data_IF_377278655936
#
_entry.id   IF_377278655936
#
_cell.length_a   1.000
_cell.length_b   1.000
_cell.length_c   1.000
_cell.angle_alpha   90.00
_cell.angle_beta   90.00
_cell.angle_gamma   90.00
#
_symmetry.space_group_name_H-M   'P 1'
#
loop_
_entity.id
_entity.type
_entity.pdbx_description
1 polymer ?
#
# COMPACT_ATOMS: atom_id res chain seq x y z
N UNK A 1 37.92 3.18 4.52
CA UNK A 1 37.76 2.28 3.70
C UNK A 1 36.59 1.56 3.33
N UNK A 2 35.89 0.95 2.55
CA UNK A 2 34.41 0.41 2.28
C UNK A 2 33.46 1.27 2.60
N UNK A 3 33.42 2.15 2.79
CA UNK A 3 31.95 3.40 3.02
C UNK A 3 30.94 2.86 1.78
N UNK A 4 31.54 2.89 0.31
CA UNK A 4 30.86 2.91 -0.78
C UNK A 4 30.41 1.59 -1.10
N UNK A 5 31.16 0.37 -0.97
CA UNK A 5 30.49 -0.79 -1.16
C UNK A 5 29.64 -1.56 -0.03
N UNK A 6 29.79 -0.31 1.03
CA UNK A 6 28.65 -0.96 1.92
C UNK A 6 27.44 -0.18 1.70
N UNK A 7 27.86 0.68 1.18
CA UNK A 7 25.95 1.34 0.80
C UNK A 7 25.84 1.21 -0.33
N UNK A 8 26.61 0.29 -1.09
CA UNK A 8 25.58 -0.79 -2.49
C UNK A 8 25.10 -1.60 -1.87
N UNK A 9 25.62 -2.44 -0.80
CA UNK A 9 25.42 -3.79 -0.15
C UNK A 9 23.78 -3.45 0.83
N UNK A 10 23.93 -2.59 1.43
CA UNK A 10 22.91 -2.15 2.14
C UNK A 10 21.77 -1.52 0.73
N UNK A 11 21.65 -0.70 0.20
CA UNK A 11 20.79 -0.27 -0.90
C UNK A 11 20.18 -1.75 -1.72
N UNK A 12 21.04 -2.84 -1.96
CA UNK A 12 20.53 -3.83 -2.97
C UNK A 12 19.79 -4.88 -1.82
N UNK A 13 20.34 -4.88 -0.74
CA UNK A 13 19.73 -5.88 0.28
C UNK A 13 17.94 -5.48 0.79
N UNK A 14 18.36 -4.02 0.85
CA UNK A 14 16.99 -3.04 1.19
C UNK A 14 15.63 -3.52 0.20
N UNK A 15 16.11 -3.05 -1.31
CA UNK A 15 15.47 -3.12 -1.81
C UNK A 15 14.96 -5.02 -2.47
N UNK A 16 15.85 -5.70 -2.05
CA UNK A 16 15.03 -6.84 -2.68
C UNK A 16 14.36 -7.28 -1.55
N UNK A 17 14.72 -7.14 -0.20
CA UNK A 17 13.50 -7.33 1.01
C UNK A 17 12.45 -6.74 0.37
N UNK A 18 12.18 -5.12 0.05
CA UNK A 18 11.11 -4.40 -0.32
C UNK A 18 10.18 -5.34 -1.18
N UNK A 19 10.39 -5.71 -2.42
CA UNK A 19 10.14 -6.42 -3.36
C UNK A 19 9.45 -7.64 -2.75
N UNK A 20 10.23 -8.54 -2.40
CA UNK A 20 9.87 -9.81 -1.13
C UNK A 20 8.72 -9.69 -0.29
N UNK A 21 8.71 -8.80 0.27
CA UNK A 21 7.66 -8.17 1.10
C UNK A 21 6.41 -7.58 0.19
N UNK A 22 6.64 -7.11 -0.75
CA UNK A 22 5.66 -6.58 -1.41
C UNK A 22 4.99 -7.68 -2.24
N UNK A 23 5.34 -8.78 -3.01
CA UNK A 23 5.32 -9.95 -3.19
C UNK A 23 4.30 -11.04 -2.44
N UNK A 24 4.31 -10.45 -0.84
CA UNK A 24 3.91 -11.44 0.01
C UNK A 24 4.97 -12.26 0.35
N UNK A 25 6.09 -12.71 0.45
CA UNK A 25 7.14 -13.58 0.80
C UNK A 25 6.50 -13.44 2.49
N UNK A 26 7.03 -14.56 3.34
CA UNK A 26 6.29 -14.84 4.48
C UNK A 26 5.04 -13.77 4.70
N UNK A 27 4.00 -14.00 4.30
CA UNK A 27 2.88 -12.80 4.51
C UNK A 27 1.41 -14.09 4.92
N UNK A 28 2.32 -15.18 4.32
CA UNK A 28 1.00 -16.84 4.86
C UNK A 28 2.32 -17.60 5.19
N UNK A 29 1.14 -18.01 6.23
CA UNK A 29 1.96 -19.29 6.86
C UNK A 29 2.33 -21.02 6.36
N UNK A 30 1.12 -21.23 5.37
CA UNK A 30 1.01 -22.43 4.75
C UNK A 30 1.25 -22.34 3.32
N UNK A 31 2.22 -21.20 2.89
CA UNK A 31 2.46 -21.35 1.14
C UNK A 31 3.37 -22.07 1.10
N UNK A 32 3.34 -23.05 -0.32
CA UNK A 32 3.99 -23.90 -0.57
C UNK A 32 5.55 -23.64 -1.02
N UNK A 33 6.43 -24.56 -0.91
CA UNK A 33 7.92 -23.74 -1.38
C UNK A 33 8.26 -23.63 -2.62
N UNK A 34 7.11 -23.69 -3.48
CA UNK A 34 7.38 -24.09 -4.98
C UNK A 34 7.25 -22.72 -5.48
N UNK A 35 6.44 -21.77 -4.96
CA UNK A 35 5.61 -20.56 -4.44
C UNK A 35 6.19 -19.61 -3.87
N UNK A 36 7.17 -20.03 -3.01
CA UNK A 36 8.10 -18.96 -2.56
C UNK A 36 9.34 -18.95 -3.66
N UNK A 37 9.96 -19.82 -4.17
CA UNK A 37 10.95 -20.12 -5.33
C UNK A 37 10.45 -18.95 -6.03
N UNK A 38 9.15 -19.83 -6.97
CA UNK A 38 8.54 -18.16 -7.89
C UNK A 38 8.70 -16.76 -7.56
N UNK A 39 8.17 -16.62 -6.25
CA UNK A 39 8.46 -15.07 -5.48
C UNK A 39 9.94 -14.29 -5.25
N UNK A 40 10.57 -15.61 -5.28
CA UNK A 40 12.55 -15.16 -5.15
C UNK A 40 12.15 -14.41 -6.99
N UNK A 41 12.16 -15.27 -7.78
CA UNK A 41 12.71 -15.12 -9.01
C UNK A 41 12.30 -13.93 -9.44
N UNK A 42 10.92 -13.78 -9.14
CA UNK A 42 10.26 -12.75 -9.74
C UNK A 42 10.80 -11.20 -9.02
N UNK A 43 10.79 -11.48 -7.70
CA UNK A 43 11.78 -10.12 -6.98
C UNK A 43 13.10 -9.91 -7.62
N UNK A 44 13.98 -10.98 -8.31
CA UNK A 44 15.41 -10.42 -8.68
C UNK A 44 14.95 -9.89 -10.07
N UNK A 45 14.18 -10.23 -10.64
CA UNK A 45 13.66 -9.85 -12.04
C UNK A 45 13.13 -8.12 -11.71
N UNK A 46 12.00 -7.93 -11.12
CA UNK A 46 11.87 -6.87 -10.91
C UNK A 46 13.17 -5.70 -10.24
N UNK A 47 13.84 -6.80 -9.93
CA UNK A 47 15.13 -5.88 -9.09
C UNK A 47 16.18 -5.61 -10.51
N UNK A 48 16.54 -6.24 -11.68
CA UNK A 48 16.86 -5.70 -12.68
C UNK A 48 16.59 -4.86 -13.44
N UNK A 49 14.97 -4.85 -13.51
CA UNK A 49 13.95 -4.25 -14.60
C UNK A 49 14.46 -2.34 -14.05
N UNK A 50 14.15 -2.19 -12.38
CA UNK A 50 14.55 -1.36 -11.95
C UNK A 50 15.91 -0.44 -11.80
N UNK A 51 17.07 -1.35 -12.08
CA UNK A 51 18.69 -1.16 -12.18
C UNK A 51 18.55 -0.49 -14.20
N UNK A 52 17.67 -1.14 -14.82
CA UNK A 52 17.38 -0.66 -16.33
C UNK A 52 16.71 0.88 -16.25
N UNK A 53 16.18 0.99 -15.65
CA UNK A 53 15.02 2.58 -15.71
C UNK A 53 15.76 3.32 -14.97
N UNK A 54 16.29 2.89 -13.42
CA UNK A 54 17.26 3.95 -13.19
C UNK A 54 18.35 4.61 -14.00
N UNK A 55 19.53 3.77 -14.81
CA UNK A 55 20.43 3.95 -16.20
C UNK A 55 19.30 5.08 -16.82
N UNK A 56 18.27 4.00 -17.26
CA UNK A 56 17.47 5.30 -18.48
C UNK A 56 17.24 6.48 -17.88
N UNK A 57 16.64 6.83 -16.81
CA UNK A 57 16.76 8.19 -16.29
C UNK A 57 17.71 9.02 -16.16
N UNK A 58 18.92 8.30 -15.43
CA UNK A 58 19.71 9.26 -15.24
C UNK A 58 20.78 9.70 -16.52
N UNK A 59 20.71 8.67 -17.62
CA UNK A 59 21.12 8.99 -18.95
C UNK A 59 20.05 10.38 -19.73
N UNK A 60 19.09 10.11 -19.41
CA UNK A 60 17.81 11.66 -20.03
C UNK A 60 18.24 12.63 -19.27
N UNK A 61 18.48 12.59 -17.76
CA UNK A 61 18.50 13.58 -16.99
C UNK A 61 19.88 14.29 -17.52
N UNK A 62 21.36 13.57 -17.52
CA UNK A 62 22.34 14.37 -18.20
C UNK A 62 22.28 14.55 -20.08
N UNK A 63 21.72 13.86 -20.47
CA UNK A 63 21.27 14.24 -22.00
C UNK A 63 20.39 16.01 -21.86
N UNK A 64 19.72 16.05 -20.79
CA UNK A 64 18.42 17.20 -20.46
C UNK A 64 17.64 17.05 -21.59
N UNK A 65 16.92 15.48 -21.54
CA UNK A 65 15.88 14.59 -22.34
C UNK A 65 15.16 14.42 -21.17
N UNK A 66 13.49 14.66 -21.50
CA UNK A 66 12.38 14.15 -21.15
C UNK A 66 12.80 12.98 -20.30
N UNK A 67 11.91 12.46 -19.09
CA UNK A 67 12.05 11.70 -18.72
C UNK A 67 11.49 10.18 -19.02
N UNK A 68 12.38 9.17 -19.36
CA UNK A 68 11.78 7.87 -20.23
C UNK A 68 10.69 7.45 -19.44
N UNK A 69 9.50 7.16 -20.16
CA UNK A 69 8.37 6.64 -19.96
C UNK A 69 8.13 4.99 -19.53
N UNK A 70 8.14 4.53 -18.59
CA UNK A 70 7.97 3.05 -18.56
C UNK A 70 6.80 2.42 -18.38
N UNK A 71 6.84 1.44 -19.48
CA UNK A 71 5.40 0.81 -19.14
C UNK A 71 5.00 0.51 -18.06
N UNK A 72 3.54 0.13 -17.39
CA UNK A 72 2.88 0.10 -15.93
C UNK A 72 2.97 -1.94 -15.80
N UNK A 73 3.76 -2.32 -15.29
CA UNK A 73 3.96 -3.53 -14.17
C UNK A 73 2.38 -4.32 -14.55
N UNK A 74 1.24 -3.90 -14.60
CA UNK A 74 0.23 -4.26 -14.07
C UNK A 74 -0.44 -4.61 -15.19
N UNK A 75 -0.68 -3.92 -16.47
CA UNK A 75 -1.09 -3.75 -17.68
C UNK A 75 -1.19 -5.45 -18.52
N UNK A 76 -0.67 -6.37 -18.44
CA UNK A 76 -0.62 -7.42 -18.76
C UNK A 76 -0.92 -8.42 -17.67
N UNK A 77 -2.12 -8.39 -17.15
CA UNK A 77 -2.69 -9.70 -16.19
C UNK A 77 -1.48 -10.64 -15.29
N UNK A 78 -0.86 -9.87 -14.53
CA UNK A 78 0.44 -10.43 -13.82
C UNK A 78 -0.08 -11.38 -12.76
N UNK A 79 -0.65 -12.13 -12.73
CA UNK A 79 -1.05 -13.40 -11.49
C UNK A 79 -0.65 -12.77 -10.18
N UNK A 80 -1.18 -11.51 -9.99
CA UNK A 80 -1.67 -11.72 -8.19
C UNK A 80 -1.60 -13.07 -7.28
N UNK A 81 -0.49 -13.55 -7.30
CA UNK A 81 -0.36 -14.66 -6.43
C UNK A 81 -1.15 -14.94 -5.39
N UNK A 82 -1.80 -13.55 -4.48
CA UNK A 82 -2.16 -13.77 -3.28
C UNK A 82 -2.94 -12.38 -3.44
N UNK A 83 -4.24 -12.26 -4.25
CA UNK A 83 -5.11 -11.29 -3.90
C UNK A 83 -6.51 -12.19 -3.80
N UNK A 84 -7.44 -12.36 -2.72
CA UNK A 84 -8.58 -12.68 -2.64
C UNK A 84 -9.28 -12.01 -2.80
N UNK A 85 -9.91 -11.62 -3.89
CA UNK A 85 -10.93 -10.93 -4.89
C UNK A 85 -11.32 -9.44 -4.06
N UNK A 86 -10.55 -8.74 -5.01
CA UNK A 86 -11.02 -7.38 -5.37
C UNK A 86 -11.07 -7.05 -7.42
N UNK A 87 -11.42 -8.23 -7.35
CA UNK A 87 -11.68 -8.06 -9.48
C UNK A 87 -13.48 -8.33 -9.74
N UNK A 88 -13.85 -6.92 -8.86
CA UNK A 88 -15.44 -6.55 -9.16
C UNK A 88 -15.71 -4.79 -9.21
N UNK A 89 -14.32 -4.46 -10.27
CA UNK A 89 -14.66 -2.81 -10.37
C UNK A 89 -14.16 -2.54 -11.22
N UNK A 90 -13.66 -3.14 -12.73
CA UNK A 90 -13.21 -2.43 -13.62
C UNK A 90 -13.98 -2.68 -15.11
N UNK A 91 -15.11 -1.98 -15.04
CA UNK A 91 -15.79 -1.89 -16.27
C UNK A 91 -16.26 -0.51 -16.00
N UNK A 92 -16.19 0.06 -17.43
CA UNK A 92 -16.46 1.79 -17.35
C UNK A 92 -15.68 2.95 -16.65
N UNK A 93 -14.89 4.05 -17.56
CA UNK A 93 -15.28 4.50 -18.95
C UNK A 93 -14.35 5.29 -19.47
N UNK A 94 -13.95 5.70 -20.41
CA UNK A 94 -13.20 6.40 -21.24
C UNK A 94 -13.08 7.85 -20.72
N UNK A 95 -12.08 8.58 -20.46
CA UNK A 95 -12.85 10.09 -20.65
C UNK A 95 -13.91 10.74 -20.02
N UNK A 96 -12.99 11.67 -18.74
CA UNK A 96 -13.64 13.39 -19.04
C UNK A 96 -12.67 13.65 -17.90
N UNK A 97 -11.88 14.68 -17.91
CA UNK A 97 -11.59 16.24 -17.15
C UNK A 97 -12.39 17.26 -17.15
N UNK A 98 -13.25 17.39 -15.95
CA UNK A 98 -13.20 18.47 -15.35
C UNK A 98 -13.68 18.86 -13.59
N UNK A 99 -12.66 19.17 -13.10
CA UNK A 99 -13.25 19.87 -11.74
C UNK A 99 -13.39 18.85 -10.40
N UNK A 100 -12.18 18.46 -10.13
CA UNK A 100 -11.84 17.36 -8.67
C UNK A 100 -11.32 18.63 -7.75
N UNK A 101 -12.09 20.03 -7.06
CA UNK A 101 -11.86 20.38 -5.89
C UNK A 101 -12.52 20.47 -4.97
N UNK A 102 -13.62 20.04 -5.26
CA UNK A 102 -14.90 20.14 -4.17
C UNK A 102 -15.48 18.60 -3.55
N UNK A 103 -15.31 17.32 -3.88
CA UNK A 103 -15.67 16.01 -3.64
C UNK A 103 -13.98 15.32 -3.37
N UNK A 104 -13.39 15.73 -3.14
CA UNK A 104 -12.05 15.18 -3.11
C UNK A 104 -11.84 14.26 -1.87
N UNK A 105 -11.96 12.63 -2.00
CA UNK A 105 -11.83 12.22 -0.28
C UNK A 105 -10.71 13.09 0.46
N UNK A 106 -10.23 13.72 0.05
CA UNK A 106 -8.75 14.51 0.92
C UNK A 106 -9.11 15.73 1.78
N UNK A 107 -10.81 16.03 1.45
CA UNK A 107 -11.73 16.94 2.28
C UNK A 107 -12.22 16.31 3.55
N UNK A 108 -12.19 15.06 3.37
CA UNK A 108 -12.43 14.40 4.25
C UNK A 108 -11.22 14.09 5.86
N UNK A 109 -10.02 14.31 5.16
CA UNK A 109 -8.70 13.89 6.26
C UNK A 109 -8.85 15.36 7.09
N UNK A 110 -8.04 14.59 7.98
CA UNK A 110 -7.95 15.92 9.55
C UNK A 110 -7.13 16.99 8.29
N UNK A 111 -7.05 18.54 9.05
CA UNK A 111 -6.47 19.62 8.10
C UNK A 111 -5.18 19.32 8.21
N UNK A 112 -4.45 19.06 9.44
CA UNK A 112 -3.02 18.84 9.78
C UNK A 112 -2.74 17.93 8.12
N UNK A 113 -3.25 16.68 8.40
CA UNK A 113 -2.65 15.82 6.85
C UNK A 113 -3.12 16.35 5.38
N UNK A 114 -4.24 16.90 5.44
CA UNK A 114 -4.75 18.16 4.28
C UNK A 114 -3.27 19.28 3.99
N UNK A 115 -2.52 19.73 4.80
CA UNK A 115 -1.47 20.94 5.11
C UNK A 115 -0.35 20.15 4.52
N UNK A 116 0.17 18.48 4.79
CA UNK A 116 1.22 17.92 4.62
C UNK A 116 0.99 17.57 3.11
N UNK A 117 -0.42 17.03 2.53
CA UNK A 117 -0.31 16.62 1.13
C UNK A 117 0.17 17.73 0.85
N UNK A 118 -0.77 19.16 0.15
CA UNK A 118 -0.55 20.53 -0.18
C UNK A 118 0.74 20.73 -0.22
N UNK A 119 1.84 20.72 0.91
CA UNK A 119 3.42 20.97 0.90
C UNK A 119 3.82 20.11 -0.24
N UNK A 120 3.66 18.60 0.17
CA UNK A 120 3.97 17.92 -0.60
C UNK A 120 3.91 17.96 -2.39
N UNK A 121 3.11 18.43 -2.81
CA UNK A 121 2.15 18.77 -3.70
C UNK A 121 2.59 20.12 -4.81
N UNK A 122 3.66 20.82 -3.87
CA UNK A 122 3.58 22.36 -4.43
C UNK A 122 4.92 22.01 -5.13
N UNK A 123 5.77 21.31 -4.22
CA UNK A 123 7.46 20.79 -4.87
C UNK A 123 7.27 19.85 -6.23
N UNK A 124 5.89 19.75 -6.78
CA UNK A 124 5.57 18.77 -8.19
C UNK A 124 5.17 19.57 -9.30
N UNK A 125 5.47 19.68 -10.12
CA UNK A 125 5.36 20.01 -11.51
C UNK A 125 5.44 18.76 -12.69
N UNK A 126 3.65 19.63 -13.51
CA UNK A 126 3.80 18.65 -14.85
C UNK A 126 3.58 17.48 -14.61
N UNK A 127 3.70 15.96 -14.85
CA UNK A 127 3.28 14.92 -15.25
C UNK A 127 3.85 14.19 -13.27
N UNK A 128 4.33 14.13 -12.74
CA UNK A 128 4.60 14.31 -11.68
C UNK A 128 3.68 14.62 -10.32
N UNK A 129 3.08 15.77 -10.48
CA UNK A 129 2.11 16.05 -9.57
C UNK A 129 1.12 15.42 -9.96
N UNK A 130 0.86 14.97 -11.35
CA UNK A 130 -0.76 14.32 -11.71
C UNK A 130 -0.58 12.60 -10.95
N UNK A 131 0.40 12.10 -11.12
CA UNK A 131 0.78 11.09 -10.21
C UNK A 131 1.08 10.91 -8.85
N UNK A 132 1.19 11.98 -8.29
CA UNK A 132 1.25 11.84 -6.56
C UNK A 132 0.07 12.08 -6.44
N UNK A 133 -1.08 12.71 -7.13
CA UNK A 133 -2.53 13.00 -6.59
C UNK A 133 -2.90 11.22 -6.99
N UNK A 134 -2.59 11.02 -7.92
CA UNK A 134 -3.62 9.67 -8.40
C UNK A 134 -2.94 8.71 -7.14
N UNK A 135 -1.74 8.70 -6.89
CA UNK A 135 -0.88 7.74 -5.89
C UNK A 135 -1.66 8.23 -4.58
N UNK A 136 -2.18 9.40 -4.12
CA UNK A 136 -3.24 9.60 -2.76
C UNK A 136 -3.98 9.29 -2.63
N UNK A 137 -4.91 9.72 -3.99
CA UNK A 137 -6.17 9.14 -4.01
C UNK A 137 -6.45 7.61 -4.30
N UNK A 138 -5.48 6.42 -4.16
CA UNK A 138 -5.51 5.77 -4.20
C UNK A 138 -5.06 4.47 -2.82
N UNK A 139 -4.29 5.70 -2.07
CA UNK A 139 -4.00 5.43 -0.73
C UNK A 139 -5.00 5.62 -0.02
N UNK A 140 -5.85 6.84 -0.23
CA UNK A 140 -6.78 7.32 0.95
C UNK A 140 -8.15 6.01 0.32
N UNK A 141 -8.23 5.46 -1.05
CA UNK A 141 -9.18 4.59 -1.11
C UNK A 141 -8.69 3.35 -0.40
N UNK A 142 -7.78 2.59 0.08
CA UNK A 142 -7.41 1.78 0.65
C UNK A 142 -7.25 1.45 1.95
N UNK A 143 -6.85 3.50 2.61
CA UNK A 143 -7.32 3.04 4.00
C UNK A 143 -8.93 3.45 4.30
N UNK A 144 -9.78 3.86 3.55
CA UNK A 144 -11.26 3.86 3.69
C UNK A 144 -11.22 1.86 3.77
N UNK A 145 -10.93 1.13 2.70
CA UNK A 145 -11.11 -0.33 3.08
C UNK A 145 -10.56 -0.77 4.00
N UNK A 146 -9.29 -0.79 4.59
CA UNK A 146 -8.82 -0.95 6.04
C UNK A 146 -9.34 -0.70 7.47
N UNK A 147 -9.57 0.74 7.12
CA UNK A 147 -10.94 0.84 8.13
C UNK A 147 -12.21 0.25 8.55
N UNK A 148 -12.49 0.15 7.26
CA UNK A 148 -13.81 -0.62 7.17
C UNK A 148 -14.04 -1.88 7.78
N UNK A 149 -13.09 -2.92 7.22
CA UNK A 149 -12.58 -4.40 7.66
C UNK A 149 -12.00 -4.27 9.29
N UNK A 150 -11.06 -3.02 9.66
CA UNK A 150 -10.85 -3.29 10.97
C UNK A 150 -12.25 -3.08 11.93
N UNK A 151 -13.26 -2.01 11.58
CA UNK A 151 -14.49 -1.87 12.12
C UNK A 151 -15.10 -3.17 12.42
N UNK A 152 -15.57 -4.14 11.68
CA UNK A 152 -16.12 -5.25 11.32
C UNK A 152 -15.56 -6.22 11.85
N UNK A 153 -14.22 -6.57 12.25
CA UNK A 153 -13.09 -7.54 13.18
C UNK A 153 -13.42 -7.26 14.65
N UNK A 154 -13.42 -5.71 14.88
CA UNK A 154 -13.53 -4.94 16.32
C UNK A 154 -15.19 -5.21 16.73
N UNK A 155 -16.39 -5.22 15.46
CA UNK A 155 -17.58 -5.83 15.92
C UNK A 155 -17.83 -7.09 16.20
N UNK A 156 -17.46 -7.78 15.41
CA UNK A 156 -17.32 -9.23 15.58
C UNK A 156 -16.72 -9.88 16.78
N UNK A 157 -15.33 -9.22 17.66
CA UNK A 157 -14.95 -9.31 18.32
C UNK A 157 -15.45 -8.82 19.92
N UNK A 158 -16.31 -7.78 19.44
CA UNK A 158 -17.45 -7.25 20.90
C UNK A 158 -18.87 -7.84 20.66
N UNK A 159 -19.25 -9.04 19.81
CA UNK A 159 -20.24 -9.75 18.99
C UNK A 159 -19.90 -11.16 20.35
N UNK A 160 -18.51 -11.55 20.20
CA UNK A 160 -18.35 -12.50 20.37
C UNK A 160 -18.19 -12.55 22.13
N UNK A 161 -17.96 -11.54 22.44
CA UNK A 161 -17.65 -11.06 23.86
C UNK A 161 -19.15 -10.42 24.78
N UNK A 162 -20.11 -10.07 24.20
CA UNK A 162 -21.61 -9.94 24.22
C UNK A 162 -21.67 -11.40 24.72
N UNK A 163 -21.83 -12.34 23.86
CA UNK A 163 -22.49 -13.87 23.68
C UNK A 163 -21.44 -14.59 24.69
N UNK A 164 -20.68 -14.16 25.02
CA UNK A 164 -19.58 -14.97 26.57
C UNK A 164 -20.46 -14.14 27.98
N UNK A 165 -20.61 -12.84 27.93
CA UNK A 165 -21.52 -12.36 28.66
C UNK A 165 -22.68 -12.94 29.02
N UNK A 166 -23.70 -13.28 27.97
CA UNK A 166 -24.94 -13.34 27.75
C UNK A 166 -25.03 -15.02 28.37
N UNK A 167 -24.11 -15.43 27.84
CA UNK A 167 -24.30 -17.26 28.18
C UNK A 167 -23.92 -17.40 29.74
N UNK A 168 -23.11 -16.30 30.22
CA UNK A 168 -22.72 -16.44 31.78
C UNK A 168 -21.46 -16.89 31.83
N UNK A 169 -20.72 -17.12 31.20
CA UNK A 169 -19.15 -17.56 30.71
C UNK A 169 -18.11 -16.80 30.69
N UNK A 170 -18.52 -15.48 31.43
CA UNK A 170 -17.92 -14.46 31.27
C UNK A 170 -16.16 -14.71 31.83
N UNK A 171 -15.37 -13.90 31.13
CA UNK A 171 -13.68 -13.92 31.27
C UNK A 171 -13.94 -13.04 32.81
N UNK A 172 -12.41 -13.18 33.36
CA UNK A 172 -11.79 -12.37 34.42
C UNK A 172 -11.83 -10.83 34.21
N UNK A 173 -11.07 -10.50 32.56
CA UNK A 173 -10.88 -9.28 31.86
C UNK A 173 -12.40 -8.75 31.90
N UNK A 174 -13.71 -9.55 31.30
CA UNK A 174 -14.86 -8.67 30.96
C UNK A 174 -15.56 -8.49 32.36
N UNK A 175 -15.36 -9.31 33.25
CA UNK A 175 -15.30 -8.84 34.66
C UNK A 175 -15.28 -7.31 35.25
N UNK A 176 -13.50 -7.31 35.05
CA UNK A 176 -13.72 -6.15 35.13
C UNK A 176 -13.11 -5.13 34.15
N UNK A 177 -13.71 -5.18 33.27
CA UNK A 177 -13.80 -4.05 32.26
C UNK A 177 -15.44 -3.82 32.65
N UNK A 178 -16.15 -4.91 32.87
CA UNK A 178 -17.69 -4.27 33.22
C UNK A 178 -17.78 -3.43 34.65
N UNK A 179 -16.93 -3.93 35.40
CA UNK A 179 -17.01 -2.89 37.06
C UNK A 179 -16.68 -1.56 36.08
N UNK A 180 -15.18 -1.45 35.90
CA UNK A 180 -14.32 0.05 35.79
C UNK A 180 -14.72 0.66 34.59
N UNK A 181 -15.89 0.19 33.58
CA UNK A 181 -16.41 0.92 32.49
C UNK A 181 -17.77 1.88 33.03
N UNK A 182 -17.79 0.95 33.80
CA UNK A 182 -19.95 1.88 34.41
C UNK A 182 -19.04 3.31 35.63
N UNK A 183 -17.48 3.55 35.57
CA UNK A 183 -17.57 4.68 36.23
C UNK A 183 -17.11 5.93 35.88
N UNK A 184 -17.51 6.03 34.44
CA UNK A 184 -17.52 7.20 33.87
C UNK A 184 -19.14 8.08 33.12
#
# INVERSE_FOLDING_TARGET
MCRTENKSLERCVEMQQKFLKALGYLSTFDRGKDVDEKIQMHADTLYHRMLAQEKAVAEAEKEGKEMPKFAPLLENGGSSVTAPAAAAAATAAKEEVPEILKTSPLAKLPLDIQAQIKEKLEGLTGIERELQEKALAAEISAGQEVKANLKNIYKDSSAERQKRVEEGNETIVDRVSSILGGWK
#
